data_IF_564655642438
#
_entry.id   IF_564655642438
#
_cell.length_a   1.000
_cell.length_b   1.000
_cell.length_c   1.000
_cell.angle_alpha   90.00
_cell.angle_beta   90.00
_cell.angle_gamma   90.00
#
_symmetry.space_group_name_H-M   'P 1'
#
loop_
_entity.id
_entity.type
_entity.pdbx_description
1 polymer ?
#
# COMPACT_ATOMS: atom_id res chain seq x y z
N UNK A 1 41.28 15.06 35.32
CA UNK A 1 40.78 14.98 34.08
C UNK A 1 41.71 13.91 33.32
N UNK A 2 40.79 12.73 33.07
CA UNK A 2 39.25 12.13 32.68
C UNK A 2 39.14 11.18 33.10
N UNK A 3 37.71 10.95 33.62
CA UNK A 3 37.99 9.41 33.59
C UNK A 3 36.58 8.85 32.86
N UNK A 4 37.02 8.15 32.27
CA UNK A 4 36.17 6.90 31.16
C UNK A 4 35.46 6.21 31.82
N UNK A 5 33.94 6.54 31.59
CA UNK A 5 32.72 5.64 31.87
C UNK A 5 32.58 5.01 31.37
N UNK A 6 32.63 3.67 31.30
CA UNK A 6 32.18 2.48 30.68
C UNK A 6 30.45 1.96 31.62
N UNK A 7 29.69 2.82 31.20
CA UNK A 7 28.29 2.53 31.31
C UNK A 7 27.74 1.68 30.84
N UNK A 8 28.03 0.18 31.23
CA UNK A 8 27.43 -1.27 31.16
C UNK A 8 26.08 -1.07 31.31
N UNK A 9 25.41 -1.53 30.50
CA UNK A 9 23.53 -1.61 30.88
C UNK A 9 23.34 -3.51 30.93
N UNK A 10 23.28 -3.21 32.13
CA UNK A 10 22.81 -4.89 32.36
C UNK A 10 21.61 -4.84 31.82
N UNK A 11 20.71 -5.52 30.69
CA UNK A 11 19.64 -5.88 30.22
C UNK A 11 19.19 -6.73 31.95
N UNK A 12 18.08 -6.66 32.38
CA UNK A 12 17.15 -7.70 33.44
C UNK A 12 16.43 -8.01 32.33
N UNK A 13 16.70 -9.37 31.88
CA UNK A 13 16.13 -10.59 31.26
C UNK A 13 15.13 -11.15 32.74
N UNK A 14 14.11 -10.71 32.83
CA UNK A 14 13.42 -11.26 33.84
C UNK A 14 12.82 -13.12 32.35
N UNK A 15 13.48 -13.85 33.60
CA UNK A 15 12.85 -15.08 33.38
C UNK A 15 11.76 -15.70 33.99
N UNK A 16 10.01 -15.37 33.21
CA UNK A 16 9.77 -16.12 33.44
C UNK A 16 9.66 -17.64 33.28
N UNK A 17 9.46 -18.30 34.51
CA UNK A 17 9.46 -19.79 34.18
C UNK A 17 8.12 -20.13 34.24
N UNK A 18 8.24 -20.56 32.97
CA UNK A 18 6.91 -21.18 32.28
C UNK A 18 6.47 -22.63 33.30
N UNK A 19 5.14 -22.21 33.56
CA UNK A 19 4.83 -24.02 34.26
C UNK A 19 4.56 -24.56 33.27
N UNK A 20 4.59 -25.92 33.46
CA UNK A 20 3.65 -27.11 32.71
C UNK A 20 2.77 -26.92 32.19
N UNK A 21 2.36 -26.60 31.13
CA UNK A 21 0.98 -26.67 30.67
C UNK A 21 0.24 -28.02 31.15
N UNK A 22 -0.73 -28.46 31.56
CA UNK A 22 -1.23 -29.83 31.81
C UNK A 22 -1.75 -30.02 30.28
N UNK A 23 -1.72 -31.18 30.31
CA UNK A 23 -1.83 -31.94 28.33
C UNK A 23 -2.79 -31.93 28.53
N UNK A 24 -3.69 -31.69 26.96
CA UNK A 24 -4.36 -31.36 26.48
C UNK A 24 -5.54 -32.43 26.33
N UNK A 25 -6.78 -32.70 27.12
CA UNK A 25 -7.56 -33.41 27.31
C UNK A 25 -7.86 -34.52 25.71
N UNK A 26 -7.48 -35.85 26.30
CA UNK A 26 -7.51 -36.64 24.84
C UNK A 26 -8.76 -37.29 24.47
N UNK A 27 -9.12 -35.88 23.52
CA UNK A 27 -10.53 -36.09 22.74
C UNK A 27 -10.19 -37.04 21.70
N UNK A 28 -10.33 -38.16 21.50
CA UNK A 28 -10.42 -39.08 20.10
C UNK A 28 -11.22 -38.66 19.05
N UNK A 29 -10.34 -39.02 18.00
CA UNK A 29 -10.15 -39.09 17.01
C UNK A 29 -11.53 -38.23 16.64
N UNK A 30 -12.17 -37.15 15.78
CA UNK A 30 -13.21 -36.91 15.24
C UNK A 30 -13.51 -37.91 14.27
N UNK A 31 -15.33 -37.49 14.88
CA UNK A 31 -15.99 -38.34 13.80
C UNK A 31 -15.59 -38.35 12.11
N UNK A 32 -15.73 -39.18 11.34
CA UNK A 32 -15.78 -39.03 9.83
C UNK A 32 -16.55 -38.13 8.90
N UNK A 33 -16.46 -36.99 8.38
CA UNK A 33 -17.44 -35.86 7.81
C UNK A 33 -18.64 -36.88 7.13
N UNK A 34 -20.05 -36.46 7.44
CA UNK A 34 -21.04 -37.24 6.77
C UNK A 34 -20.44 -37.40 5.09
N UNK A 35 -20.61 -38.57 4.69
CA UNK A 35 -20.32 -38.52 3.20
C UNK A 35 -21.41 -37.94 2.46
N UNK A 36 -21.48 -36.75 1.99
CA UNK A 36 -22.64 -36.20 0.95
C UNK A 36 -21.64 -36.24 -0.76
N UNK A 37 -22.38 -37.22 -1.19
CA UNK A 37 -22.12 -37.30 -2.71
C UNK A 37 -22.04 -36.39 -3.53
N UNK A 38 -21.03 -36.06 -4.43
CA UNK A 38 -21.27 -35.02 -5.18
C UNK A 38 -22.04 -34.71 -5.36
N UNK A 39 -21.78 -33.17 -5.57
CA UNK A 39 -22.88 -32.27 -5.44
C UNK A 39 -23.57 -32.19 -7.21
N UNK A 40 -25.14 -32.16 -7.07
CA UNK A 40 -25.68 -32.73 -8.56
C UNK A 40 -24.74 -31.13 -9.56
N UNK A 41 -24.42 -31.39 -11.34
CA UNK A 41 -24.08 -30.87 -12.55
C UNK A 41 -25.19 -29.67 -12.13
N UNK A 42 -24.76 -28.46 -12.53
CA UNK A 42 -25.19 -26.92 -12.96
C UNK A 42 -26.42 -27.25 -13.85
N UNK A 43 -27.36 -26.18 -13.66
CA UNK A 43 -27.99 -26.26 -15.31
C UNK A 43 -27.42 -25.94 -15.95
N UNK A 44 -27.90 -26.97 -17.49
CA UNK A 44 -27.13 -26.11 -18.18
C UNK A 44 -28.29 -25.57 -19.34
N UNK A 45 -27.71 -23.94 -19.04
CA UNK A 45 -28.10 -22.51 -19.33
C UNK A 45 -27.22 -22.72 -20.93
N UNK A 46 -28.06 -23.00 -21.48
CA UNK A 46 -27.83 -22.54 -23.42
C UNK A 46 -27.18 -21.16 -23.78
N UNK A 47 -26.71 -21.27 -24.93
CA UNK A 47 -25.35 -20.36 -25.57
C UNK A 47 -26.20 -19.27 -25.49
N UNK A 48 -25.33 -18.08 -25.08
CA UNK A 48 -26.12 -16.98 -24.85
C UNK A 48 -26.50 -16.18 -26.57
N UNK A 49 -27.31 -15.46 -26.39
CA UNK A 49 -28.32 -14.63 -27.59
C UNK A 49 -27.03 -13.96 -27.93
N UNK A 50 -26.89 -14.05 -29.62
CA UNK A 50 -25.86 -12.40 -30.72
C UNK A 50 -26.19 -11.54 -30.10
N UNK A 51 -25.49 -10.52 -30.13
CA UNK A 51 -25.86 -9.22 -29.70
C UNK A 51 -26.04 -8.47 -30.85
N UNK A 52 -27.06 -7.45 -30.78
CA UNK A 52 -27.62 -6.40 -31.64
C UNK A 52 -27.06 -5.76 -32.84
N UNK A 53 -26.90 -6.54 -33.81
CA UNK A 53 -26.38 -5.85 -35.09
C UNK A 53 -26.72 -4.34 -35.51
N UNK A 54 -26.09 -3.34 -34.88
CA UNK A 54 -26.47 -2.00 -35.08
C UNK A 54 -25.91 -1.57 -36.17
N UNK A 55 -25.83 -1.46 -37.18
CA UNK A 55 -24.87 -0.88 -38.52
C UNK A 55 -24.08 0.35 -38.42
N UNK A 56 -23.36 0.73 -39.39
CA UNK A 56 -22.29 1.65 -39.54
C UNK A 56 -22.94 3.50 -39.11
N UNK A 57 -21.95 3.52 -38.03
CA UNK A 57 -22.67 5.00 -37.76
C UNK A 57 -21.64 5.85 -38.37
N UNK A 58 -22.05 6.94 -38.58
CA UNK A 58 -21.86 8.01 -39.65
C UNK A 58 -21.24 9.02 -38.94
N UNK A 59 -20.20 9.63 -39.62
CA UNK A 59 -18.68 9.79 -39.39
C UNK A 59 -19.06 11.52 -38.91
N UNK A 60 -18.30 11.63 -37.29
CA UNK A 60 -18.88 13.00 -36.71
C UNK A 60 -18.26 14.43 -37.56
N UNK A 61 -19.29 15.17 -37.26
CA UNK A 61 -18.96 16.54 -38.23
C UNK A 61 -17.56 17.17 -37.99
N UNK A 62 -17.16 18.34 -38.49
CA UNK A 62 -15.96 18.97 -37.95
C UNK A 62 -16.06 19.67 -37.29
N UNK A 63 -15.20 20.11 -36.34
CA UNK A 63 -15.04 20.98 -35.05
C UNK A 63 -14.94 22.60 -35.52
N UNK A 64 -15.92 23.78 -35.59
CA UNK A 64 -15.60 24.97 -35.63
C UNK A 64 -14.44 25.65 -35.02
N UNK A 65 -13.82 26.30 -35.38
CA UNK A 65 -12.82 27.24 -35.31
C UNK A 65 -12.86 28.02 -33.74
N UNK A 66 -11.62 27.62 -33.16
CA UNK A 66 -11.33 28.25 -32.13
C UNK A 66 -11.56 29.53 -31.33
N UNK A 67 -12.57 30.22 -30.29
CA UNK A 67 -12.49 31.38 -30.20
C UNK A 67 -12.36 31.27 -28.39
N UNK A 68 -11.15 31.82 -27.68
CA UNK A 68 -10.91 31.60 -26.63
C UNK A 68 -11.91 32.56 -25.92
N UNK A 69 -12.73 31.98 -24.86
CA UNK A 69 -12.73 32.71 -23.06
C UNK A 69 -11.97 32.13 -21.93
N UNK A 70 -12.43 33.30 -21.02
CA UNK A 70 -10.90 32.52 -19.78
C UNK A 70 -12.26 31.68 -18.81
N UNK A 71 -11.55 30.84 -18.34
CA UNK A 71 -11.32 30.24 -17.53
C UNK A 71 -12.42 30.30 -15.93
N UNK A 72 -13.14 29.33 -16.16
CA UNK A 72 -14.10 28.82 -14.75
C UNK A 72 -13.64 27.50 -14.34
N UNK A 73 -13.24 27.29 -13.50
CA UNK A 73 -13.12 25.32 -12.68
C UNK A 73 -14.16 25.19 -12.37
N UNK A 74 -14.48 24.27 -13.12
CA UNK A 74 -16.03 23.31 -12.66
C UNK A 74 -15.17 21.60 -13.34
N UNK A 75 -14.38 21.24 -12.49
CA UNK A 75 -14.18 19.46 -13.18
C UNK A 75 -14.30 18.65 -12.04
N UNK A 76 -15.39 17.81 -13.11
CA UNK A 76 -16.20 16.32 -13.19
C UNK A 76 -14.82 15.39 -13.29
N UNK A 77 -14.98 14.43 -12.38
CA UNK A 77 -13.88 13.40 -12.26
C UNK A 77 -14.02 12.85 -13.34
N UNK A 78 -12.98 12.44 -14.36
CA UNK A 78 -12.58 11.61 -15.15
C UNK A 78 -10.89 10.76 -15.14
N UNK A 79 -11.68 9.77 -15.06
CA UNK A 79 -10.26 8.41 -14.66
C UNK A 79 -9.62 8.47 -16.44
N UNK A 80 -8.33 8.92 -16.48
CA UNK A 80 -7.40 8.64 -17.78
C UNK A 80 -6.21 8.58 -16.66
N UNK A 81 -5.87 7.49 -16.51
CA UNK A 81 -4.64 6.78 -16.51
C UNK A 81 -3.00 7.84 -16.81
N UNK A 82 -3.01 8.50 -16.60
CA UNK A 82 -2.22 10.28 -17.27
C UNK A 82 -0.71 9.28 -16.94
N UNK A 83 0.32 9.35 -17.70
CA UNK A 83 1.84 9.55 -17.25
C UNK A 83 2.16 10.61 -16.35
N UNK A 84 2.43 10.50 -15.01
CA UNK A 84 2.19 11.18 -14.28
C UNK A 84 3.65 12.16 -14.33
N UNK A 85 4.00 13.37 -14.76
CA UNK A 85 4.63 14.41 -14.75
C UNK A 85 4.55 15.23 -13.17
N UNK A 86 6.05 14.97 -12.71
CA UNK A 86 6.00 15.33 -11.45
C UNK A 86 5.56 16.92 -11.11
N UNK A 87 5.35 17.48 -10.09
CA UNK A 87 5.39 18.97 -10.11
C UNK A 87 6.58 19.13 -10.18
N UNK A 88 7.18 19.46 -11.21
CA UNK A 88 8.71 20.10 -11.08
C UNK A 88 8.46 21.37 -10.37
N UNK A 89 7.68 21.78 -9.51
CA UNK A 89 8.19 23.01 -8.39
C UNK A 89 9.59 22.74 -7.82
N UNK A 90 10.90 23.30 -8.29
CA UNK A 90 11.66 23.33 -7.62
C UNK A 90 12.20 23.21 -6.08
N UNK A 91 11.93 22.77 -5.12
CA UNK A 91 11.89 23.13 -4.08
C UNK A 91 13.24 24.39 -3.94
N UNK A 92 12.79 25.52 -4.03
CA UNK A 92 14.10 26.22 -3.72
C UNK A 92 14.81 25.87 -2.74
N UNK A 93 16.18 25.68 -2.96
CA UNK A 93 17.12 25.70 -1.84
C UNK A 93 18.04 26.46 -1.38
N UNK A 94 17.62 27.81 -1.92
CA UNK A 94 17.81 28.65 -1.71
C UNK A 94 17.63 29.37 -0.16
N UNK A 95 18.10 29.68 0.77
CA UNK A 95 17.35 30.26 2.09
C UNK A 95 17.19 31.45 1.91
N UNK A 96 16.09 31.59 0.94
CA UNK A 96 15.88 33.54 1.06
C UNK A 96 15.76 34.24 2.43
N UNK A 97 16.21 34.63 3.16
CA UNK A 97 16.18 35.32 4.14
C UNK A 97 14.98 36.31 4.86
N UNK A 98 13.40 35.86 4.59
CA UNK A 98 12.48 36.71 4.99
C UNK A 98 11.23 35.94 4.58
N UNK A 99 11.36 34.22 4.10
CA UNK A 99 9.96 33.68 4.41
C UNK A 99 10.41 32.44 4.72
N UNK A 100 9.92 32.52 6.15
CA UNK A 100 9.22 30.99 6.74
C UNK A 100 8.63 29.99 5.98
N UNK A 101 8.67 29.67 4.75
CA UNK A 101 8.65 28.85 4.29
C UNK A 101 9.61 27.70 4.28
N UNK A 102 8.72 26.68 5.33
CA UNK A 102 9.24 25.09 6.21
C UNK A 102 9.58 24.56 5.37
N UNK A 103 11.03 24.53 5.50
CA UNK A 103 12.27 23.54 4.58
C UNK A 103 11.65 21.82 3.83
N UNK A 104 11.23 22.27 2.55
CA UNK A 104 10.72 21.24 1.67
C UNK A 104 11.20 20.02 2.34
N UNK A 105 10.74 19.19 2.92
CA UNK A 105 11.25 17.57 3.17
C UNK A 105 11.74 16.73 2.04
N UNK A 106 13.04 16.67 1.64
CA UNK A 106 13.79 15.98 1.72
C UNK A 106 14.03 14.43 1.96
N UNK A 107 13.54 13.49 1.39
CA UNK A 107 13.73 12.51 2.17
C UNK A 107 15.13 11.33 1.32
N UNK A 108 15.47 11.13 3.26
CA UNK A 108 16.81 10.42 2.60
C UNK A 108 16.74 9.08 2.74
N UNK A 109 17.74 8.24 2.30
CA UNK A 109 18.04 6.90 2.02
C UNK A 109 17.25 6.20 3.71
N UNK A 110 17.58 6.49 4.24
CA UNK A 110 17.64 6.44 5.83
C UNK A 110 16.20 6.57 6.07
N UNK A 111 15.71 7.85 6.13
CA UNK A 111 14.13 7.61 6.00
C UNK A 111 13.46 7.34 5.39
N UNK A 112 13.70 6.50 4.31
CA UNK A 112 13.25 5.44 3.36
C UNK A 112 12.76 4.23 3.94
N UNK A 113 14.30 3.88 4.51
CA UNK A 113 14.67 2.46 4.99
C UNK A 113 13.28 2.17 6.56
N UNK A 114 13.90 3.38 6.70
CA UNK A 114 12.80 3.93 8.47
C UNK A 114 11.77 3.53 7.98
N UNK A 115 11.19 4.20 7.02
CA UNK A 115 9.77 4.26 6.75
C UNK A 115 9.15 2.67 6.28
N UNK A 116 9.91 2.36 5.44
CA UNK A 116 9.46 1.04 4.83
C UNK A 116 9.40 0.18 6.25
N UNK A 117 10.69 -0.05 6.95
CA UNK A 117 10.52 -0.82 8.17
C UNK A 117 9.12 -0.88 8.96
N UNK A 118 9.21 0.42 9.76
CA UNK A 118 7.84 0.44 10.32
C UNK A 118 6.10 0.26 9.67
N UNK A 119 6.09 0.67 8.30
CA UNK A 119 5.12 0.35 7.39
C UNK A 119 4.81 -1.24 7.14
N UNK A 120 6.30 -2.02 7.29
CA UNK A 120 6.22 -3.45 6.69
C UNK A 120 5.66 -4.10 8.83
N UNK A 121 6.14 -3.62 9.48
CA UNK A 121 6.01 -3.66 10.76
C UNK A 121 3.98 -3.59 11.05
N UNK A 122 3.67 -2.59 11.26
CA UNK A 122 2.28 -2.02 10.85
C UNK A 122 1.14 -3.06 10.43
N UNK A 123 1.52 -3.26 8.85
CA UNK A 123 1.15 -4.09 7.87
C UNK A 123 1.04 -5.59 8.82
N UNK A 124 2.04 -5.87 8.91
CA UNK A 124 2.21 -7.07 9.28
C UNK A 124 1.10 -7.60 10.48
N UNK A 125 1.54 -6.45 11.64
CA UNK A 125 0.61 -6.72 12.74
C UNK A 125 -0.21 -6.45 12.76
N UNK A 126 -1.27 -5.58 11.85
CA UNK A 126 -2.64 -5.73 11.74
C UNK A 126 -3.11 -6.82 10.95
N UNK A 127 -2.46 -7.26 9.68
CA UNK A 127 -2.65 -8.58 9.19
C UNK A 127 -2.76 -9.84 10.06
N UNK A 128 -2.01 -9.87 11.57
CA UNK A 128 -2.17 -10.74 12.06
C UNK A 128 -3.50 -10.66 13.24
N UNK A 129 -3.86 -9.23 13.51
CA UNK A 129 -4.95 -9.07 14.37
C UNK A 129 -6.46 -8.60 13.58
N UNK A 130 -6.49 -9.09 12.41
CA UNK A 130 -7.59 -8.10 11.62
C UNK A 130 -8.60 -9.21 11.41
N UNK A 131 -9.73 -9.03 11.31
CA UNK A 131 -11.04 -10.11 11.13
C UNK A 131 -11.17 -10.67 9.72
N UNK A 132 -10.80 -9.49 8.58
CA UNK A 132 -11.34 -10.36 7.36
C UNK A 132 -10.34 -10.48 6.55
N UNK A 133 -10.19 -11.70 5.69
CA UNK A 133 -9.16 -12.80 5.26
C UNK A 133 -8.74 -11.50 4.22
N UNK A 134 -9.78 -10.90 3.30
CA UNK A 134 -9.25 -10.83 2.22
C UNK A 134 -7.68 -9.09 2.41
N UNK A 135 -8.51 -8.05 3.18
CA UNK A 135 -7.73 -6.85 3.84
C UNK A 135 -6.15 -7.71 4.39
N UNK A 136 -6.24 -9.19 5.47
CA UNK A 136 -5.31 -9.46 5.53
C UNK A 136 -4.18 -9.81 4.68
N UNK A 137 -4.78 -10.52 3.89
CA UNK A 137 -3.98 -11.12 2.46
C UNK A 137 -3.32 -9.83 1.91
N UNK A 138 -4.09 -8.73 2.01
CA UNK A 138 -3.03 -8.03 0.95
C UNK A 138 -2.08 -7.21 2.22
N UNK A 139 -2.61 -6.76 3.38
CA UNK A 139 -1.65 -6.19 4.25
C UNK A 139 -0.08 -7.04 4.11
N UNK A 140 -0.76 -8.61 4.15
CA UNK A 140 1.00 -9.33 4.11
C UNK A 140 1.16 -8.89 2.77
N UNK A 141 0.65 -8.61 1.85
CA UNK A 141 1.54 -8.49 0.59
C UNK A 141 2.45 -7.32 0.49
N UNK A 142 1.61 -6.71 1.32
CA UNK A 142 2.26 -5.20 1.38
C UNK A 142 3.61 -5.27 2.12
N UNK A 143 3.00 -5.69 3.33
CA UNK A 143 4.57 -6.31 3.51
C UNK A 143 5.78 -6.71 3.50
N UNK A 144 5.39 -8.10 2.87
CA UNK A 144 6.35 -8.84 2.18
C UNK A 144 6.89 -7.92 0.86
N UNK A 145 6.08 -7.08 0.17
CA UNK A 145 6.69 -6.54 -0.77
C UNK A 145 7.59 -5.24 -0.36
N UNK A 146 7.08 -4.67 1.19
CA UNK A 146 8.36 -3.29 1.69
C UNK A 146 9.29 -4.00 1.89
N UNK A 147 9.32 -5.19 2.83
CA UNK A 147 10.21 -6.31 3.24
C UNK A 147 11.13 -6.38 2.20
N UNK A 148 10.81 -6.86 0.34
CA UNK A 148 11.58 -6.73 -0.46
C UNK A 148 12.59 -5.75 -0.72
N UNK A 149 12.09 -4.31 -0.60
CA UNK A 149 13.03 -3.50 -1.11
C UNK A 149 13.42 -2.39 -0.06
N UNK A 150 13.61 -3.21 1.36
CA UNK A 150 14.23 -2.37 2.38
C UNK A 150 15.50 -1.79 2.28
N UNK A 151 16.10 -2.76 1.64
CA UNK A 151 17.77 -2.27 1.76
C UNK A 151 18.46 -1.83 0.44
N UNK A 152 17.33 -1.00 -0.73
CA UNK A 152 17.20 -0.37 -1.25
C UNK A 152 18.05 0.82 -1.23
N UNK A 153 18.82 1.27 -2.37
CA UNK A 153 19.88 2.68 -2.10
C UNK A 153 19.37 3.66 -3.14
N UNK A 154 18.78 4.97 -3.17
CA UNK A 154 18.69 6.06 -4.13
C UNK A 154 19.37 7.20 -4.59
N UNK A 155 19.84 7.16 -5.28
CA UNK A 155 20.67 8.61 -5.89
C UNK A 155 19.91 9.88 -5.38
N UNK A 156 20.06 11.12 -5.11
CA UNK A 156 18.98 12.44 -4.69
C UNK A 156 18.29 12.78 -5.28
N UNK A 157 18.28 12.32 -6.81
CA UNK A 157 17.35 13.01 -7.31
C UNK A 157 15.81 12.06 -7.47
N UNK A 158 16.16 10.79 -7.73
CA UNK A 158 15.16 9.32 -7.53
C UNK A 158 14.82 9.72 -5.75
N UNK A 159 15.51 9.63 -4.90
CA UNK A 159 14.65 10.44 -3.42
C UNK A 159 13.88 11.22 -3.53
N UNK A 160 14.62 12.61 -4.07
CA UNK A 160 13.55 14.05 -4.25
C UNK A 160 12.07 13.13 -5.15
N UNK A 161 11.86 12.64 -5.62
CA UNK A 161 10.62 11.80 -6.59
C UNK A 161 9.75 11.32 -5.56
N UNK A 162 10.81 10.51 -4.58
CA UNK A 162 9.95 9.75 -3.59
C UNK A 162 9.43 10.23 -2.22
N UNK A 163 9.96 11.37 -2.30
CA UNK A 163 9.70 12.00 -0.71
C UNK A 163 8.33 12.33 -0.68
N UNK A 164 7.53 12.57 -1.12
CA UNK A 164 6.08 12.75 -0.84
C UNK A 164 5.83 11.48 -0.70
N UNK A 165 5.96 10.40 -1.40
CA UNK A 165 4.89 9.22 -0.92
C UNK A 165 5.60 8.73 0.53
N UNK A 166 6.70 8.72 0.76
CA UNK A 166 7.75 8.20 1.93
C UNK A 166 6.97 9.16 2.99
N UNK A 167 6.69 10.18 2.87
CA UNK A 167 5.79 10.88 3.93
C UNK A 167 4.66 10.74 3.83
N UNK A 168 4.04 10.42 2.87
CA UNK A 168 2.56 9.96 3.28
C UNK A 168 2.60 8.70 4.34
N UNK A 169 3.49 7.53 3.43
CA UNK A 169 3.35 6.73 4.10
C UNK A 169 3.56 6.01 5.35
N UNK A 170 4.95 7.51 6.04
CA UNK A 170 5.24 7.06 7.24
C UNK A 170 3.81 7.80 7.81
N UNK A 171 3.29 8.86 7.54
CA UNK A 171 1.99 9.68 8.20
C UNK A 171 0.91 8.66 8.38
N UNK A 172 0.45 8.35 7.55
CA UNK A 172 -0.68 6.49 7.30
C UNK A 172 0.42 5.58 8.82
N UNK A 173 1.02 5.13 8.23
CA UNK A 173 1.40 4.21 9.49
C UNK A 173 1.58 4.75 10.99
N UNK A 174 1.89 5.70 10.99
CA UNK A 174 1.95 6.17 12.50
C UNK A 174 0.61 6.43 12.48
N UNK A 175 -0.63 7.03 12.21
CA UNK A 175 -2.00 6.79 12.10
C UNK A 175 -2.63 5.84 12.32
N UNK A 176 -2.15 4.58 11.76
CA UNK A 176 -2.94 3.15 11.48
C UNK A 176 -1.87 2.71 13.21
N UNK A 177 -1.00 3.20 13.55
CA UNK A 177 -0.57 2.39 14.84
C UNK A 177 -1.20 2.90 15.76
N UNK A 178 -1.61 4.18 16.23
CA UNK A 178 -1.99 4.63 16.87
C UNK A 178 -3.81 4.62 17.52
N UNK A 179 -4.66 4.52 15.77
CA UNK A 179 -5.54 4.86 15.98
C UNK A 179 -6.20 3.93 15.13
N UNK A 180 -5.97 2.87 14.36
CA UNK A 180 -6.49 1.67 13.70
C UNK A 180 -7.85 1.51 14.25
N UNK A 181 -8.96 1.50 13.56
CA UNK A 181 -10.45 0.55 14.19
C UNK A 181 -10.79 -0.34 13.26
N UNK A 182 -10.39 -0.71 12.09
CA UNK A 182 -10.15 -1.79 10.97
C UNK A 182 -11.93 -1.51 10.36
N UNK A 183 -11.72 -1.09 9.13
CA UNK A 183 -12.91 -0.80 8.79
C UNK A 183 -12.95 -1.84 7.48
N UNK A 184 -13.90 -2.30 6.98
CA UNK A 184 -14.33 -2.73 5.81
C UNK A 184 -13.52 -2.34 4.51
N UNK A 185 -12.81 -2.64 3.90
CA UNK A 185 -12.65 -2.08 2.33
C UNK A 185 -12.92 -2.76 1.05
N UNK A 186 -13.72 -1.55 0.47
CA UNK A 186 -14.67 -2.12 -1.11
C UNK A 186 -13.71 -2.99 -1.51
N UNK A 187 -14.45 -4.46 -1.94
CA UNK A 187 -13.96 -5.16 -2.82
C UNK A 187 -13.13 -4.90 -3.85
N UNK A 188 -14.22 -3.48 -4.56
CA UNK A 188 -13.31 -2.81 -5.54
C UNK A 188 -12.02 -1.98 -5.46
N UNK A 189 -11.94 -1.29 -4.23
CA UNK A 189 -10.60 -0.96 -4.00
C UNK A 189 -10.08 -2.27 -3.44
N UNK A 190 -10.39 -3.23 -2.46
CA UNK A 190 -9.41 -4.07 -2.42
C UNK A 190 -8.78 -4.95 -3.72
N UNK A 191 -9.69 -4.65 -4.93
CA UNK A 191 -9.00 -5.75 -6.30
C UNK A 191 -8.08 -4.49 -6.70
N UNK A 192 -8.39 -3.14 -7.33
CA UNK A 192 -7.30 -2.33 -7.53
C UNK A 192 -6.22 -1.90 -6.93
N UNK A 193 -5.73 -2.00 -5.24
CA UNK A 193 -4.90 -2.03 -4.55
C UNK A 193 -4.12 -3.77 -4.49
N UNK A 194 -4.87 -4.73 -5.23
CA UNK A 194 -4.05 -5.95 -5.20
C UNK A 194 -3.58 -5.83 -7.04
N UNK A 195 -3.99 -5.21 -7.38
CA UNK A 195 -3.60 -5.01 -8.99
C UNK A 195 -2.08 -4.61 -9.06
N UNK A 196 -2.09 -2.94 -8.01
CA UNK A 196 -0.79 -2.93 -7.87
C UNK A 196 0.35 -3.80 -7.18
N UNK A 197 -0.06 -4.86 -6.43
CA UNK A 197 0.66 -5.73 -6.23
C UNK A 197 1.32 -6.80 -6.49
N UNK A 198 1.11 -6.79 -7.89
CA UNK A 198 1.10 -7.88 -9.03
C UNK A 198 2.43 -8.21 -9.34
N UNK A 199 3.38 -6.96 -9.34
CA UNK A 199 4.92 -7.64 -9.94
C UNK A 199 5.50 -8.08 -8.83
N UNK A 200 5.45 -7.34 -6.95
CA UNK A 200 5.56 -7.91 -6.38
C UNK A 200 5.43 -9.34 -5.69
N UNK A 201 4.70 -9.85 -6.00
CA UNK A 201 3.62 -10.99 -5.78
C UNK A 201 4.21 -12.36 -6.50
N UNK A 202 5.05 -11.18 -7.72
CA UNK A 202 5.32 -12.23 -8.84
C UNK A 202 6.90 -12.25 -8.96
N UNK A 203 7.50 -12.10 -7.82
CA UNK A 203 9.10 -12.57 -7.15
C UNK A 203 9.70 -11.39 -8.26
N UNK A 204 8.73 -10.14 -8.46
CA UNK A 204 9.90 -9.12 -9.15
C UNK A 204 11.08 -8.61 -8.54
N UNK A 205 11.95 -8.63 -9.73
CA UNK A 205 13.49 -8.05 -9.24
C UNK A 205 13.84 -6.71 -9.45
N UNK A 206 14.73 -5.97 -9.08
CA UNK A 206 15.22 -4.64 -9.10
C UNK A 206 13.98 -3.69 -9.63
N UNK A 207 12.68 -3.71 -8.89
CA UNK A 207 11.88 -2.57 -9.00
C UNK A 207 12.44 -1.24 -9.69
N UNK A 208 11.84 -0.64 -10.45
CA UNK A 208 12.14 0.82 -11.13
C UNK A 208 11.46 1.63 -10.01
N UNK A 209 11.73 3.17 -9.88
CA UNK A 209 11.48 3.84 -8.57
C UNK A 209 10.03 4.06 -8.68
N UNK A 210 9.30 4.19 -10.34
CA UNK A 210 7.82 4.04 -10.22
C UNK A 210 7.18 2.92 -9.69
N UNK A 211 7.65 1.72 -9.82
CA UNK A 211 7.38 0.86 -8.50
C UNK A 211 7.39 0.48 -7.07
N UNK A 212 8.17 1.41 -6.99
CA UNK A 212 8.71 1.60 -5.96
C UNK A 212 7.61 3.08 -5.01
N UNK A 213 7.07 3.96 -6.03
CA UNK A 213 6.50 4.74 -5.79
C UNK A 213 4.94 4.15 -5.61
N UNK A 214 4.42 3.58 -6.29
CA UNK A 214 3.10 2.80 -6.55
C UNK A 214 2.93 2.01 -5.31
N UNK A 215 4.12 1.53 -4.96
CA UNK A 215 3.83 0.54 -3.66
C UNK A 215 3.51 1.19 -2.24
N UNK A 216 4.74 2.45 -2.09
CA UNK A 216 4.28 3.23 -1.13
C UNK A 216 3.01 4.00 -1.20
N UNK A 217 2.51 4.49 -2.23
CA UNK A 217 1.20 5.04 -2.79
C UNK A 217 0.08 3.93 -1.76
N UNK A 218 0.09 2.70 -2.65
CA UNK A 218 -0.71 1.57 -2.69
C UNK A 218 -0.44 1.14 -0.98
N UNK A 219 0.68 1.03 0.33
CA UNK A 219 0.55 0.91 1.27
C UNK A 219 -0.50 1.79 2.02
N UNK A 220 0.11 3.32 1.52
CA UNK A 220 -0.42 4.67 1.99
C UNK A 220 -2.23 4.43 2.09
N UNK A 221 -2.57 4.36 1.33
CA UNK A 221 -4.03 4.43 0.61
C UNK A 221 -4.97 2.91 1.04
N UNK A 222 -4.08 1.86 0.95
CA UNK A 222 -4.52 0.94 1.82
C UNK A 222 -4.35 1.47 3.57
N UNK A 223 -4.39 1.62 3.79
CA UNK A 223 -3.91 1.92 5.38
C UNK A 223 -5.12 3.34 5.45
N UNK A 224 -4.87 3.95 5.08
CA UNK A 224 -6.31 5.21 5.22
C UNK A 224 -7.21 4.58 5.18
N UNK A 225 -7.84 3.71 4.28
CA UNK A 225 -8.98 3.32 3.89
C UNK A 225 -9.33 1.99 4.59
N UNK A 226 -8.43 1.24 5.90
CA UNK A 226 -8.57 0.42 6.35
C UNK A 226 -8.80 0.53 7.96
N UNK A 227 -8.01 2.14 8.38
CA UNK A 227 -8.04 2.39 9.72
C UNK A 227 -8.92 2.95 10.20
#
# INVERSE_FOLDING_TARGET
MGMFLVTFFCLFFTAIQAQPRPPPPNNGPPPPPPNNGPPPPPPNNGPPPPPPNNGPRPPPPPPPPFSYPPTRYTTRPTTTQGHYRPPTTPCSLYPYPGSPSSPCYVATNRDMQTAIANTASVTSNLASVGRDYSSNNLLRQISNALRSIQYLYYDYVTLIMLSPAIAQMKAASTSASYYCRQQPVSPGALSNLGQNLVFWTNNGRNPSPQQVQNLFNTASQFLQQYC
#
